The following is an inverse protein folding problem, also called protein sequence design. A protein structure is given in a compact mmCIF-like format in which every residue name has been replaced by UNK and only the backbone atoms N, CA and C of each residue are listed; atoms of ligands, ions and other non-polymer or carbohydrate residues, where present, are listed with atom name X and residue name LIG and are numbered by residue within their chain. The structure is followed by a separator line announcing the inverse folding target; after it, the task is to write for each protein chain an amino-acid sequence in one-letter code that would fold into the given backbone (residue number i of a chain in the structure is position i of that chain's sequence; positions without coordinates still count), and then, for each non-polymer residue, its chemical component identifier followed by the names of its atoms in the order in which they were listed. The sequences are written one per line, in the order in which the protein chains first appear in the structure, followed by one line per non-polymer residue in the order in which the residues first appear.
data_IF_267559387777
#
_entry.id   IF_267559387777
#
_cell.length_a   1.000
_cell.length_b   1.000
_cell.length_c   1.000
_cell.angle_alpha   90.00
_cell.angle_beta   90.00
_cell.angle_gamma   90.00
#
_symmetry.space_group_name_H-M   'P 1'
#
loop_
_entity.id
_entity.type
_entity.pdbx_description
1 polymer ?
#
# COMPACT_ATOMS: atom_id res chain seq x y z
N UNK A 1 9.30 13.74 -21.45
CA UNK A 1 9.78 14.89 -21.40
C UNK A 1 10.34 15.76 -20.54
N UNK A 2 9.35 14.87 -18.72
CA UNK A 2 9.88 15.26 -17.60
C UNK A 2 11.02 14.74 -17.15
N UNK A 3 11.61 13.99 -17.51
CA UNK A 3 13.04 13.43 -17.04
C UNK A 3 14.14 14.26 -17.51
N UNK A 4 14.22 14.80 -18.73
CA UNK A 4 15.01 15.67 -19.07
C UNK A 4 15.27 17.59 -18.77
N UNK A 5 13.70 17.94 -18.18
CA UNK A 5 13.45 18.72 -17.50
C UNK A 5 14.09 19.33 -15.60
N UNK A 6 13.75 18.25 -15.53
CA UNK A 6 14.12 17.60 -14.34
C UNK A 6 15.92 17.62 -14.20
N UNK A 7 16.48 16.95 -15.18
CA UNK A 7 18.21 17.11 -15.02
C UNK A 7 18.74 18.56 -15.15
N UNK A 8 18.28 19.20 -15.93
CA UNK A 8 18.04 20.55 -16.22
C UNK A 8 18.21 21.62 -15.36
N UNK A 9 17.32 21.61 -14.19
CA UNK A 9 16.83 22.01 -12.82
C UNK A 9 17.18 21.26 -11.99
N UNK A 10 18.33 20.05 -12.55
CA UNK A 10 18.81 19.62 -10.94
C UNK A 10 18.09 19.17 -9.75
N UNK A 11 16.50 18.74 -10.07
CA UNK A 11 15.02 18.89 -9.16
C UNK A 11 15.46 17.26 -9.16
N UNK A 12 14.80 16.50 -8.16
CA UNK A 12 14.45 15.37 -7.80
C UNK A 12 12.83 14.89 -8.19
N UNK A 13 12.19 14.10 -8.94
CA UNK A 13 11.53 13.49 -9.38
C UNK A 13 10.72 12.31 -8.15
N UNK A 14 9.43 12.85 -7.66
CA UNK A 14 8.40 12.25 -6.86
C UNK A 14 7.37 11.41 -7.71
N UNK A 15 7.00 10.22 -7.44
CA UNK A 15 5.81 9.44 -8.37
C UNK A 15 5.24 9.10 -6.55
N UNK A 16 3.99 9.64 -6.92
CA UNK A 16 2.81 9.63 -5.84
C UNK A 16 1.62 8.91 -6.58
N UNK A 17 1.16 7.90 -5.48
CA UNK A 17 0.03 7.36 -5.41
C UNK A 17 -0.74 7.32 -4.62
N UNK A 18 -1.93 6.96 -4.40
CA UNK A 18 -3.05 6.97 -3.18
C UNK A 18 -3.76 5.35 -3.50
N UNK A 19 -3.85 4.88 -2.44
CA UNK A 19 -4.28 3.71 -2.26
C UNK A 19 -5.22 3.33 -1.04
N UNK A 20 -6.30 2.49 -1.35
CA UNK A 20 -7.06 1.73 -0.14
C UNK A 20 -6.95 0.84 0.40
N UNK A 21 -6.52 0.86 1.40
CA UNK A 21 -5.84 -0.37 2.62
C UNK A 21 -6.99 -0.61 3.46
N UNK A 22 -6.55 -2.23 3.68
CA UNK A 22 -8.10 -3.21 4.65
C UNK A 22 -7.46 -3.78 5.36
N UNK A 23 -7.75 -3.98 6.86
CA UNK A 23 -7.16 -4.33 7.92
C UNK A 23 -7.27 -6.14 7.64
N UNK A 24 -7.83 -6.64 6.80
CA UNK A 24 -8.18 -7.36 6.67
C UNK A 24 -7.62 -8.43 5.46
N UNK A 25 -7.42 -9.65 5.88
CA UNK A 25 -6.45 -10.35 4.50
C UNK A 25 -7.68 -10.53 3.35
N UNK A 26 -7.25 -9.71 2.02
CA UNK A 26 -8.02 -10.10 1.06
C UNK A 26 -8.93 -11.11 0.49
N UNK A 27 -7.71 -12.22 0.69
CA UNK A 27 -8.13 -13.84 0.31
C UNK A 27 -8.35 -14.54 1.36
N UNK A 28 -8.89 -14.05 2.28
CA UNK A 28 -9.35 -14.77 3.34
C UNK A 28 -8.44 -15.75 4.10
N UNK A 29 -7.49 -16.27 3.89
CA UNK A 29 -6.83 -17.37 3.90
C UNK A 29 -6.77 -17.32 5.75
N UNK A 30 -6.71 -18.68 6.23
CA UNK A 30 -6.27 -18.91 7.59
C UNK A 30 -5.54 -20.03 7.34
N UNK A 31 -5.40 -20.94 8.15
CA UNK A 31 -4.68 -21.93 8.86
C UNK A 31 -5.57 -22.87 9.73
N UNK A 32 -5.16 -23.92 9.09
CA UNK A 32 -5.61 -24.88 10.00
C UNK A 32 -5.26 -26.95 9.59
N UNK A 33 -4.69 -27.34 10.85
CA UNK A 33 -4.57 -28.76 10.48
C UNK A 33 -5.16 -29.48 9.73
N UNK A 34 -4.88 -30.33 9.06
CA UNK A 34 -5.30 -31.19 8.04
C UNK A 34 -6.22 -32.09 8.35
N UNK A 35 -7.38 -32.07 7.50
CA UNK A 35 -8.76 -32.56 7.99
C UNK A 35 -9.56 -31.72 8.47
N UNK A 36 -9.36 -30.41 8.91
CA UNK A 36 -10.10 -29.60 9.47
C UNK A 36 -10.60 -28.40 8.53
N UNK A 37 -11.84 -28.10 8.76
CA UNK A 37 -12.51 -26.72 7.84
C UNK A 37 -11.33 -25.79 8.54
N UNK A 38 -11.40 -24.71 8.39
CA UNK A 38 -10.59 -23.38 8.57
C UNK A 38 -12.24 -22.13 8.84
N UNK A 39 -12.14 -21.94 9.52
CA UNK A 39 -13.50 -21.23 10.11
C UNK A 39 -13.14 -19.74 10.01
N UNK A 40 -13.32 -18.63 9.60
CA UNK A 40 -12.18 -17.50 9.66
C UNK A 40 -13.66 -16.60 10.62
N UNK A 41 -13.25 -16.21 12.00
CA UNK A 41 -14.05 -15.64 12.60
C UNK A 41 -14.10 -14.28 11.90
N UNK A 42 -15.06 -13.58 11.65
CA UNK A 42 -15.40 -12.29 10.69
C UNK A 42 -15.67 -11.05 11.66
N UNK A 43 -14.56 -10.42 12.42
CA UNK A 43 -15.12 -8.78 12.85
C UNK A 43 -15.75 -7.79 12.16
N UNK A 44 -17.12 -7.94 12.09
CA UNK A 44 -17.60 -6.99 10.95
C UNK A 44 -16.78 -5.25 11.21
N UNK A 45 -15.98 -5.25 11.69
CA UNK A 45 -15.23 -4.15 12.07
C UNK A 45 -14.38 -4.41 11.24
N UNK A 46 -13.94 -3.52 9.63
CA UNK A 46 -12.83 -3.22 9.44
C UNK A 46 -12.58 -1.94 9.26
N UNK A 47 -11.30 -1.94 9.88
CA UNK A 47 -10.30 -0.75 9.51
C UNK A 47 -9.66 -0.42 8.45
N UNK A 48 -10.68 0.25 7.85
CA UNK A 48 -9.88 1.17 6.20
C UNK A 48 -9.45 2.31 6.60
N UNK A 49 -8.48 2.72 5.54
CA UNK A 49 -7.43 4.20 5.61
C UNK A 49 -6.82 4.01 4.02
N UNK A 50 -6.26 5.20 3.72
CA UNK A 50 -5.99 5.50 2.46
C UNK A 50 -4.39 5.79 2.96
N UNK A 51 -3.51 4.96 2.30
CA UNK A 51 -2.36 5.59 2.24
C UNK A 51 -1.94 6.39 0.81
N UNK A 52 -1.21 7.81 1.16
CA UNK A 52 -0.81 8.98 0.23
C UNK A 52 0.50 8.48 -0.08
N UNK A 53 0.99 7.78 -0.73
CA UNK A 53 2.74 7.88 -1.42
C UNK A 53 3.20 8.55 -1.74
N UNK A 54 4.91 8.94 -1.80
CA UNK A 54 5.42 9.71 -2.46
C UNK A 54 7.36 8.84 -3.09
N UNK A 55 7.21 8.31 -3.92
CA UNK A 55 8.51 7.45 -4.25
C UNK A 55 9.16 8.04 -5.24
N UNK A 56 10.93 8.65 -4.89
CA UNK A 56 11.91 8.90 -5.41
C UNK A 56 12.74 7.66 -6.22
N UNK A 57 12.88 8.07 -7.73
CA UNK A 57 14.32 7.09 -8.23
C UNK A 57 14.86 6.90 -7.07
N UNK A 58 15.59 7.68 -6.14
CA UNK A 58 16.69 6.94 -5.24
C UNK A 58 16.25 6.28 -4.25
N UNK A 59 15.08 5.86 -4.01
CA UNK A 59 13.99 5.33 -2.99
C UNK A 59 13.77 5.42 -2.00
N UNK A 60 13.42 6.49 -1.62
CA UNK A 60 13.16 7.68 -0.37
C UNK A 60 11.63 6.95 -0.98
N UNK A 61 10.88 6.78 0.29
CA UNK A 61 9.67 6.66 -0.08
C UNK A 61 9.11 7.71 1.44
N UNK A 62 8.06 8.36 1.01
CA UNK A 62 7.32 9.19 2.23
C UNK A 62 6.01 8.67 1.86
N UNK A 63 5.14 8.48 3.30
CA UNK A 63 3.87 7.77 2.85
C UNK A 63 3.04 8.74 4.21
N UNK A 64 1.38 8.69 4.06
CA UNK A 64 0.80 9.26 5.16
C UNK A 64 -0.90 8.51 5.21
N UNK A 65 -1.10 7.97 6.43
CA UNK A 65 -2.38 7.11 6.56
C UNK A 65 -3.26 8.51 7.13
N UNK A 66 -4.68 8.36 6.50
CA UNK A 66 -6.08 9.11 6.60
C UNK A 66 -7.07 8.43 6.82
#
# INVERSE_FOLDING_TARGET
AIRARAKRAQAEIDWGDEMGVRSDQAAGRGYRPRGQTPVMAGTGQRLGGNPLSALTHKGRLLFMVF
#
